data_IF_353907226687
#
_entry.id   IF_353907226687
#
_cell.length_a   1.000
_cell.length_b   1.000
_cell.length_c   1.000
_cell.angle_alpha   90.00
_cell.angle_beta   90.00
_cell.angle_gamma   90.00
#
_symmetry.space_group_name_H-M   'P 1'
#
loop_
_entity.id
_entity.type
_entity.pdbx_description
1 polymer ?
#
# COMPACT_ATOMS: atom_id res chain seq x y z
N UNK A 1 -15.42 5.91 -0.61
CA UNK A 1 -15.29 5.30 0.76
C UNK A 1 -15.09 3.97 -0.39
N UNK A 2 -13.74 2.48 0.95
CA UNK A 2 -13.27 1.87 0.27
C UNK A 2 -13.20 0.75 0.65
N UNK A 3 -13.28 -0.65 0.20
CA UNK A 3 -13.93 -1.89 0.80
C UNK A 3 -12.70 -2.69 0.59
N UNK A 4 -12.51 -3.33 1.80
CA UNK A 4 -11.20 -3.98 2.21
C UNK A 4 -11.73 -5.40 1.79
N UNK A 5 -10.97 -5.90 0.86
CA UNK A 5 -11.01 -7.36 0.13
C UNK A 5 -10.12 -8.66 1.09
N UNK A 6 -8.71 -7.93 1.64
CA UNK A 6 -7.93 -9.08 2.26
C UNK A 6 -7.06 -8.33 3.21
N UNK A 7 -6.58 -8.21 4.21
CA UNK A 7 -5.77 -8.13 4.73
C UNK A 7 -4.91 -9.07 5.34
N UNK A 8 -3.81 -8.62 5.27
CA UNK A 8 -2.45 -9.36 6.28
C UNK A 8 -1.86 -7.95 6.97
N UNK A 9 -1.14 -8.58 8.23
CA UNK A 9 -0.21 -8.02 9.28
C UNK A 9 1.22 -8.88 10.13
N UNK A 10 2.07 -8.41 10.19
CA UNK A 10 3.15 -9.05 11.10
C UNK A 10 3.93 -7.80 11.59
N UNK A 11 4.47 -8.15 12.87
CA UNK A 11 5.23 -7.77 13.74
C UNK A 11 6.10 -8.31 13.86
N UNK A 12 7.34 -7.97 13.90
CA UNK A 12 8.67 -8.45 14.41
C UNK A 12 8.90 -8.76 16.05
N UNK A 13 8.16 -7.86 16.96
CA UNK A 13 8.39 -7.59 18.36
C UNK A 13 7.37 -7.05 18.61
N UNK A 14 6.93 -7.71 19.83
CA UNK A 14 5.72 -7.08 20.52
C UNK A 14 5.70 -5.98 20.67
N UNK A 15 6.81 -5.24 21.02
CA UNK A 15 7.53 -3.57 21.42
C UNK A 15 8.74 -3.77 20.86
N UNK A 16 8.63 -2.08 20.10
CA UNK A 16 9.69 -1.70 19.43
C UNK A 16 10.56 -2.57 18.22
N UNK A 17 10.02 -3.07 17.80
CA UNK A 17 9.76 -4.01 16.42
C UNK A 17 9.31 -3.04 15.82
N UNK A 18 9.53 -3.97 14.07
CA UNK A 18 8.68 -2.94 12.92
C UNK A 18 7.22 -3.32 12.63
N UNK A 19 6.29 -2.56 12.46
CA UNK A 19 4.99 -3.74 11.77
C UNK A 19 5.03 -3.28 10.22
N UNK A 20 4.53 -4.84 9.49
CA UNK A 20 4.37 -4.54 8.41
C UNK A 20 2.90 -4.83 8.03
N UNK A 21 1.95 -4.31 7.09
CA UNK A 21 0.68 -4.47 6.82
C UNK A 21 0.67 -4.59 4.67
N UNK A 22 -0.31 -5.56 4.57
CA UNK A 22 -0.63 -5.26 3.66
C UNK A 22 -2.00 -5.38 3.51
N UNK A 23 -2.69 -4.51 2.67
CA UNK A 23 -4.20 -4.37 2.30
C UNK A 23 -4.36 -4.12 0.88
N UNK A 24 -5.48 -5.18 0.72
CA UNK A 24 -5.95 -5.17 -0.89
C UNK A 24 -7.43 -4.61 -0.08
N UNK A 25 -7.80 -3.75 -1.19
CA UNK A 25 -9.29 -2.74 -1.08
C UNK A 25 -9.62 -2.69 -2.58
N UNK A 26 -11.39 -2.48 -2.59
CA UNK A 26 -11.63 -2.03 -3.83
C UNK A 26 -12.56 -0.68 -3.47
N UNK A 27 -12.06 0.32 -4.90
CA UNK A 27 -12.43 1.63 -4.89
C UNK A 27 -13.34 2.08 -5.67
N UNK A 28 -14.44 1.78 -6.28
CA UNK A 28 -14.51 2.29 -7.18
C UNK A 28 -14.39 3.99 -7.73
N UNK A 29 -13.78 4.37 -8.94
CA UNK A 29 -13.29 5.31 -9.29
C UNK A 29 -11.96 5.36 -8.95
N UNK A 30 -11.13 4.94 -8.33
CA UNK A 30 -9.97 4.84 -8.17
C UNK A 30 -8.54 5.55 -8.83
N UNK A 31 -8.69 5.12 -10.19
CA UNK A 31 -8.09 5.66 -11.68
C UNK A 31 -7.85 7.25 -11.35
N UNK A 32 -9.23 7.90 -11.05
CA UNK A 32 -9.11 9.25 -10.76
C UNK A 32 -8.96 9.55 -9.56
N UNK A 33 -9.17 9.18 -8.45
CA UNK A 33 -8.94 9.10 -7.23
C UNK A 33 -7.41 8.63 -6.38
N UNK A 34 -6.44 8.06 -7.77
CA UNK A 34 -5.41 7.77 -7.15
C UNK A 34 -4.61 8.78 -6.12
N UNK A 35 -4.26 9.92 -7.38
CA UNK A 35 -3.24 11.11 -6.37
C UNK A 35 -3.33 11.54 -5.21
N UNK A 36 -4.99 11.80 -5.16
CA UNK A 36 -5.58 12.05 -3.88
C UNK A 36 -5.59 11.44 -2.52
N UNK A 37 -6.01 10.01 -3.18
CA UNK A 37 -5.21 9.10 -2.17
C UNK A 37 -4.21 8.73 -1.56
N UNK A 38 -2.89 8.83 -2.67
CA UNK A 38 -2.04 8.43 -2.39
C UNK A 38 -1.50 10.18 -1.59
N UNK A 39 -1.49 11.23 -1.49
CA UNK A 39 -1.28 12.68 -0.82
C UNK A 39 -2.08 12.57 0.19
N UNK A 40 -3.17 12.25 0.50
CA UNK A 40 -3.91 12.24 1.63
C UNK A 40 -3.38 10.88 2.93
N UNK A 41 -2.95 9.80 2.22
CA UNK A 41 -2.34 8.84 2.62
C UNK A 41 -1.29 9.13 3.61
N UNK A 42 -0.50 9.46 2.68
CA UNK A 42 0.89 10.23 3.00
C UNK A 42 0.48 11.03 4.36
N UNK A 43 0.22 12.24 4.06
CA UNK A 43 0.09 13.25 5.39
C UNK A 43 -0.85 12.95 6.52
N UNK A 44 -1.87 11.85 6.49
CA UNK A 44 -2.71 11.50 7.83
C UNK A 44 -2.45 10.33 8.02
N UNK A 45 -1.40 9.61 7.62
CA UNK A 45 -1.06 8.02 7.79
C UNK A 45 0.10 7.83 7.38
N UNK A 46 1.05 7.78 6.79
CA UNK A 46 2.29 7.43 6.90
C UNK A 46 3.26 8.30 7.58
N UNK A 47 2.83 9.70 7.38
CA UNK A 47 3.83 10.56 7.86
C UNK A 47 4.04 10.78 9.45
N UNK A 48 3.08 10.84 10.12
CA UNK A 48 2.86 10.38 11.91
C UNK A 48 3.37 9.22 12.47
N UNK A 49 3.07 7.82 11.21
CA UNK A 49 3.93 6.45 12.01
C UNK A 49 5.43 6.75 11.14
N UNK A 50 5.98 7.49 10.34
CA UNK A 50 6.69 7.07 9.64
C UNK A 50 7.43 6.10 8.82
N UNK A 51 5.96 5.95 7.48
CA UNK A 51 5.74 4.57 7.06
C UNK A 51 6.79 4.48 5.63
N UNK A 52 7.35 3.82 5.20
CA UNK A 52 7.71 3.44 3.89
C UNK A 52 5.93 2.28 3.80
N UNK A 53 5.63 2.97 2.94
CA UNK A 53 4.75 2.25 1.81
C UNK A 53 4.59 2.65 0.54
N UNK A 54 3.73 1.93 -0.38
CA UNK A 54 3.54 1.94 -1.59
C UNK A 54 1.85 1.71 -1.92
N UNK A 55 1.46 2.23 -2.99
CA UNK A 55 0.03 2.03 -3.31
C UNK A 55 0.32 1.53 -5.17
N UNK A 56 -0.46 0.28 -5.21
CA UNK A 56 -0.51 -0.74 -6.34
C UNK A 56 -1.64 -0.53 -6.81
N UNK A 57 -1.66 -0.65 -8.22
CA UNK A 57 -3.61 -0.97 -8.80
C UNK A 57 -3.16 -2.41 -9.87
N UNK A 58 -3.87 -3.38 -9.57
CA UNK A 58 -3.47 -4.39 -9.68
C UNK A 58 -3.47 -4.42 -11.57
N UNK A 59 -4.56 -3.83 -12.33
CA UNK A 59 -4.50 -3.53 -12.91
C UNK A 59 -3.62 -3.23 -14.04
N UNK A 60 -2.29 -2.88 -13.50
CA UNK A 60 -1.17 -2.09 -13.93
C UNK A 60 0.04 -3.28 -13.69
N UNK A 61 0.19 -4.23 -14.78
CA UNK A 61 1.49 -4.96 -14.64
C UNK A 61 2.47 -4.64 -14.23
N UNK A 62 3.10 -5.13 -13.56
CA UNK A 62 4.94 -4.60 -13.59
C UNK A 62 5.34 -5.09 -14.53
N UNK A 63 6.77 -3.77 -15.39
CA UNK A 63 7.20 -4.52 -16.45
C UNK A 63 8.45 -4.97 -16.03
N UNK A 64 8.57 -6.17 -16.49
CA UNK A 64 10.20 -6.69 -15.67
C UNK A 64 10.87 -7.13 -17.33
N UNK A 65 12.20 -7.56 -16.97
CA UNK A 65 13.22 -7.69 -17.88
C UNK A 65 14.18 -9.29 -17.07
N UNK A 66 14.40 -9.93 -18.60
CA UNK A 66 14.91 -11.75 -17.62
C UNK A 66 16.30 -11.29 -18.08
N UNK A 67 17.31 -11.94 -17.02
CA UNK A 67 18.53 -11.73 -17.32
C UNK A 67 19.48 -13.12 -17.88
N UNK A 68 19.90 -13.29 -18.45
CA UNK A 68 20.72 -14.57 -18.63
C UNK A 68 21.80 -14.72 -19.29
N UNK A 69 22.79 -15.79 -19.12
CA UNK A 69 24.54 -15.78 -19.31
C UNK A 69 24.85 -17.36 -19.22
#
# INVERSE_FOLDING_TARGET
GANIVSLDQHSTQQTGGTFVQRTIFHLPGLAAARESLEREFTEQVAGPFDMDFRLTEAAKPKRVAIMAS
#
